data_IF_284482290737
#
_entry.id   IF_284482290737
#
_cell.length_a   1.000
_cell.length_b   1.000
_cell.length_c   1.000
_cell.angle_alpha   90.00
_cell.angle_beta   90.00
_cell.angle_gamma   90.00
#
_symmetry.space_group_name_H-M   'P 1'
#
loop_
_entity.id
_entity.type
_entity.pdbx_description
1 polymer ?
#
# COMPACT_ATOMS: atom_id res chain seq x y z
N UNK A 1 -23.59 -6.61 -2.66
CA UNK A 1 -22.08 -6.61 -3.09
C UNK A 1 -20.89 -5.71 -2.13
N UNK A 2 -20.00 -6.31 -2.65
CA UNK A 2 -18.73 -5.63 -1.46
C UNK A 2 -18.48 -4.21 -1.40
N UNK A 3 -17.98 -3.78 -0.83
CA UNK A 3 -17.78 -2.31 -0.31
C UNK A 3 -15.73 -2.61 -0.58
N UNK A 4 -15.55 -1.93 -1.24
CA UNK A 4 -14.34 -1.76 -1.74
C UNK A 4 -14.06 -0.10 -1.93
N UNK A 5 -12.51 -0.12 -2.22
CA UNK A 5 -12.21 1.30 -1.78
C UNK A 5 -11.08 1.38 -2.78
N UNK A 6 -10.84 1.20 -3.92
CA UNK A 6 -9.76 1.32 -5.32
C UNK A 6 -9.09 2.87 -5.63
N UNK A 7 -7.99 2.92 -6.08
CA UNK A 7 -7.50 3.69 -6.25
C UNK A 7 -6.05 3.46 -7.28
N UNK A 8 -5.40 3.82 -8.43
CA UNK A 8 -4.66 3.28 -8.89
C UNK A 8 -3.75 5.02 -10.04
N UNK A 9 -2.69 4.55 -10.31
CA UNK A 9 -1.47 5.54 -10.83
C UNK A 9 -1.36 4.65 -11.96
N UNK A 10 -0.37 5.24 -12.97
CA UNK A 10 0.62 5.02 -13.75
C UNK A 10 1.84 5.55 -13.56
N UNK A 11 2.79 4.36 -13.67
CA UNK A 11 4.08 4.74 -13.31
C UNK A 11 4.58 4.45 -14.35
N UNK A 12 5.89 5.56 -14.92
CA UNK A 12 6.81 5.27 -16.02
C UNK A 12 8.33 4.55 -15.78
N UNK A 13 7.88 3.03 -14.99
CA UNK A 13 8.73 2.58 -14.97
C UNK A 13 8.37 0.85 -14.98
N UNK A 14 9.24 0.16 -15.26
CA UNK A 14 9.18 -1.70 -15.37
C UNK A 14 8.33 -2.12 -14.19
N UNK A 15 7.37 -2.89 -14.30
CA UNK A 15 6.53 -3.47 -12.92
C UNK A 15 7.89 -4.10 -12.11
N UNK A 16 9.42 -4.69 -12.61
CA UNK A 16 10.32 -5.37 -11.44
C UNK A 16 10.95 -4.10 -10.49
N UNK A 17 10.29 -2.71 -11.35
CA UNK A 17 11.45 -1.37 -10.38
C UNK A 17 9.87 -1.01 -9.33
N UNK A 18 8.84 -1.42 -9.63
CA UNK A 18 7.44 -1.06 -9.03
C UNK A 18 7.27 -1.64 -7.97
N UNK A 19 7.42 -3.12 -8.12
CA UNK A 19 7.29 -4.21 -7.18
C UNK A 19 8.38 -4.11 -6.28
N UNK A 20 9.63 -3.89 -6.40
CA UNK A 20 11.05 -3.77 -5.26
C UNK A 20 10.24 -2.78 -4.46
N UNK A 21 9.68 -1.18 -4.74
CA UNK A 21 9.51 -0.07 -4.03
C UNK A 21 7.91 -0.43 -3.41
N UNK A 22 7.29 -0.96 -3.53
CA UNK A 22 5.93 -1.81 -3.00
C UNK A 22 6.48 -2.95 -2.05
N UNK A 23 7.33 -4.02 -2.10
CA UNK A 23 7.48 -4.75 -1.41
C UNK A 23 8.74 -4.85 -0.20
N UNK A 24 9.72 -3.98 -1.08
CA UNK A 24 10.95 -4.55 0.12
C UNK A 24 11.01 -3.13 0.87
N UNK A 25 11.26 -3.61 2.64
CA UNK A 25 10.54 -2.29 3.37
C UNK A 25 11.60 -1.50 3.78
N UNK A 26 12.92 -1.46 3.18
CA UNK A 26 14.00 -0.55 3.11
C UNK A 26 12.83 0.51 2.09
N UNK A 27 12.61 0.23 1.03
CA UNK A 27 11.89 1.40 0.02
C UNK A 27 10.54 1.86 0.74
N UNK A 28 10.06 0.87 1.15
CA UNK A 28 8.32 1.45 1.34
C UNK A 28 8.56 2.50 2.75
N UNK A 29 9.55 2.52 3.30
CA UNK A 29 9.82 3.38 4.49
C UNK A 29 10.09 5.00 3.74
N UNK A 30 10.60 4.83 2.87
CA UNK A 30 11.07 6.30 1.69
C UNK A 30 10.17 6.59 1.36
N UNK A 31 8.85 6.44 0.78
CA UNK A 31 7.66 6.78 0.24
C UNK A 31 6.70 6.57 1.20
N UNK A 32 6.33 5.80 1.84
CA UNK A 32 5.02 5.52 2.43
C UNK A 32 4.54 6.33 4.33
N UNK A 33 5.98 6.11 4.36
CA UNK A 33 5.55 6.46 6.03
C UNK A 33 7.46 7.23 6.42
N UNK A 34 8.01 8.12 5.54
CA UNK A 34 9.20 8.49 5.83
C UNK A 34 9.54 8.51 7.29
N UNK A 35 10.65 7.83 8.09
CA UNK A 35 11.16 7.85 9.10
C UNK A 35 10.48 6.68 10.59
N UNK A 36 9.53 6.21 9.62
CA UNK A 36 8.99 4.69 10.08
C UNK A 36 9.72 3.71 9.29
N UNK A 37 10.06 2.75 10.44
CA UNK A 37 11.02 1.61 9.92
C UNK A 37 10.14 0.34 9.98
N UNK A 38 9.95 -0.16 8.69
CA UNK A 38 9.04 -1.21 8.01
C UNK A 38 9.95 -2.35 8.13
N UNK A 39 9.32 -4.13 8.74
CA UNK A 39 10.06 -4.78 8.32
C UNK A 39 9.49 -5.95 8.07
N UNK A 40 9.49 -7.19 7.64
CA UNK A 40 9.13 -8.71 7.42
C UNK A 40 9.97 -9.68 7.74
N UNK A 41 9.30 -10.55 8.80
CA UNK A 41 9.49 -11.84 9.25
C UNK A 41 8.57 -12.71 8.68
N UNK A 42 9.31 -13.76 7.63
CA UNK A 42 8.20 -14.47 6.65
C UNK A 42 6.97 -13.83 6.63
N UNK A 43 5.94 -14.03 6.81
CA UNK A 43 4.94 -13.58 6.22
C UNK A 43 4.15 -12.53 6.96
N UNK A 44 4.94 -11.87 7.93
CA UNK A 44 4.38 -10.80 8.79
C UNK A 44 5.10 -9.59 8.13
N UNK A 45 4.46 -8.69 7.90
CA UNK A 45 5.11 -7.36 7.65
C UNK A 45 4.94 -6.12 9.27
N UNK A 46 5.73 -5.88 10.06
CA UNK A 46 5.56 -4.85 11.05
C UNK A 46 6.43 -3.34 10.93
N UNK A 47 6.00 -2.90 11.80
CA UNK A 47 6.60 -1.23 12.04
C UNK A 47 6.86 -0.93 13.28
N UNK A 48 8.19 -0.11 13.30
CA UNK A 48 8.48 0.32 14.23
C UNK A 48 7.71 1.31 14.87
N UNK A 49 7.63 1.42 16.01
CA UNK A 49 6.56 2.65 16.57
C UNK A 49 7.11 2.45 18.40
N UNK A 50 7.22 4.01 18.55
CA UNK A 50 8.23 3.84 20.13
C UNK A 50 9.32 2.87 20.65
N UNK A 51 9.96 2.52 19.55
CA UNK A 51 10.90 1.30 20.29
C UNK A 51 10.33 -0.50 19.94
N UNK A 52 9.36 -0.62 19.72
CA UNK A 52 8.82 -1.82 19.69
C UNK A 52 8.37 -2.13 17.97
N UNK A 53 8.26 -3.16 17.54
CA UNK A 53 7.99 -3.83 16.50
C UNK A 53 6.56 -4.39 16.40
N UNK A 54 5.39 -3.25 15.88
CA UNK A 54 4.02 -3.99 15.80
C UNK A 54 3.94 -4.45 14.57
N UNK A 55 2.90 -5.64 14.67
CA UNK A 55 2.60 -6.77 13.36
C UNK A 55 1.30 -6.12 12.38
N UNK A 56 1.74 -5.43 11.44
CA UNK A 56 0.38 -4.79 10.96
C UNK A 56 -0.29 -5.06 9.79
N UNK A 57 0.31 -6.17 9.25
CA UNK A 57 -0.20 -7.22 7.88
C UNK A 57 0.76 -8.72 8.22
N UNK A 58 -0.53 -9.60 6.98
CA UNK A 58 -0.07 -10.71 7.06
C UNK A 58 -0.25 -11.27 5.44
N UNK A 59 0.89 -11.72 4.47
CA UNK A 59 1.31 -11.62 3.24
C UNK A 59 0.18 -13.10 3.05
N UNK A 60 -0.89 -13.04 2.57
CA UNK A 60 -1.03 -13.63 1.78
C UNK A 60 -1.18 -14.58 0.32
N UNK A 61 -0.84 -13.61 -0.36
CA UNK A 61 -0.64 -13.50 -1.43
C UNK A 61 0.25 -13.07 -2.27
N UNK A 62 1.66 -13.32 -2.48
CA UNK A 62 2.86 -12.58 -3.11
C UNK A 62 3.15 -13.46 -4.71
N UNK A 63 2.89 -12.60 -5.36
CA UNK A 63 3.37 -13.15 -7.04
C UNK A 63 4.13 -12.65 -7.72
N UNK A 64 5.35 -12.08 -7.73
CA UNK A 64 5.98 -11.21 -8.16
C UNK A 64 5.74 -11.32 -9.69
N UNK A 65 6.02 -10.03 -10.28
CA UNK A 65 5.69 -8.85 -10.50
C UNK A 65 4.31 -8.38 -10.32
N UNK A 66 3.35 -9.03 -9.98
CA UNK A 66 2.24 -8.52 -10.45
C UNK A 66 1.06 -8.47 -9.27
N UNK A 67 1.09 -9.16 -8.53
CA UNK A 67 0.19 -8.85 -7.03
C UNK A 67 0.70 -8.98 -5.91
N UNK A 68 0.59 -8.96 -5.06
CA UNK A 68 0.48 -8.89 -3.52
C UNK A 68 -0.59 -8.56 -2.56
N UNK A 69 -1.36 -9.29 -1.61
CA UNK A 69 -2.37 -9.24 -1.05
C UNK A 69 -2.06 -9.21 0.30
N UNK A 70 -2.23 -8.60 1.13
CA UNK A 70 -2.21 -8.77 2.56
C UNK A 70 -3.50 -8.65 3.18
N UNK A 71 -3.12 -8.77 4.56
CA UNK A 71 -4.64 -9.12 5.41
C UNK A 71 -4.25 -8.03 6.97
N UNK A 72 -4.57 -7.36 7.35
CA UNK A 72 -4.50 -6.33 8.35
C UNK A 72 -4.29 -7.23 9.76
N UNK A 73 -3.90 -6.99 10.39
CA UNK A 73 -3.53 -7.51 11.90
C UNK A 73 -3.87 -6.29 12.74
N UNK A 74 -4.54 -6.76 14.09
CA UNK A 74 -4.97 -8.03 14.75
C UNK A 74 -5.69 -8.84 14.09
N UNK A 75 -6.92 -8.12 13.47
CA UNK A 75 -8.19 -8.16 13.09
C UNK A 75 -8.58 -9.36 12.12
N UNK A 76 -7.31 -9.37 11.17
CA UNK A 76 -8.06 -9.97 9.80
C UNK A 76 -8.95 -9.73 8.94
N UNK A 77 -9.36 -8.46 9.36
CA UNK A 77 -10.70 -7.66 8.46
C UNK A 77 -10.71 -7.17 7.19
N UNK A 78 -9.34 -6.68 7.18
CA UNK A 78 -9.35 -5.93 5.60
C UNK A 78 -8.05 -6.76 5.19
N UNK A 79 -8.57 -6.63 3.96
CA UNK A 79 -7.60 -7.23 2.76
C UNK A 79 -6.75 -5.87 1.76
N UNK A 80 -5.95 -6.16 2.06
CA UNK A 80 -5.37 -4.89 0.36
C UNK A 80 -5.03 -5.55 -0.52
N UNK A 81 -5.42 -5.53 -1.83
CA UNK A 81 -4.26 -5.91 -3.11
C UNK A 81 -3.76 -4.99 -3.61
N UNK A 82 -2.68 -5.19 -4.00
CA UNK A 82 -1.82 -4.47 -5.20
C UNK A 82 -1.80 -4.87 -6.69
N UNK A 83 -1.62 -4.65 -7.04
CA UNK A 83 -1.98 -5.51 -8.50
C UNK A 83 -1.48 -4.33 -9.62
N UNK A 84 -0.11 -5.04 -10.00
CA UNK A 84 0.90 -4.43 -11.19
C UNK A 84 0.53 -5.23 -12.22
N UNK A 85 0.34 -3.71 -13.59
CA UNK A 85 0.01 -4.22 -15.07
C UNK A 85 0.85 -3.51 -15.94
N UNK A 86 1.64 -4.28 -17.06
CA UNK A 86 1.96 -3.52 -17.76
C UNK A 86 1.03 -2.94 -18.65
N UNK A 87 1.36 -1.09 -18.88
CA UNK A 87 0.54 -0.15 -19.49
C UNK A 87 1.35 0.73 -19.96
N UNK A 88 0.98 0.71 -21.56
CA UNK A 88 1.92 1.77 -22.21
C UNK A 88 3.56 1.72 -22.15
N UNK A 89 3.81 1.33 -21.86
CA UNK A 89 5.56 1.14 -21.29
C UNK A 89 5.91 1.21 -19.65
N UNK A 90 5.07 1.81 -19.36
CA UNK A 90 4.84 1.33 -17.66
C UNK A 90 4.12 0.77 -16.98
N UNK A 91 3.90 1.16 -15.63
CA UNK A 91 3.07 0.27 -14.98
C UNK A 91 1.89 0.90 -14.48
N UNK A 92 0.92 -0.07 -14.58
CA UNK A 92 -0.59 0.92 -13.99
C UNK A 92 -0.44 -0.09 -12.33
N UNK A 93 -0.37 0.34 -11.23
CA UNK A 93 -0.36 0.12 -9.50
C UNK A 93 -1.53 0.57 -9.71
N UNK A 94 -2.34 -0.32 -9.12
CA UNK A 94 -3.74 -0.36 -8.39
C UNK A 94 -3.86 -0.93 -7.14
N UNK A 95 -4.40 -0.10 -5.68
CA UNK A 95 -4.48 -0.40 -4.60
C UNK A 95 -5.91 -1.07 -4.67
N UNK A 96 -6.99 -1.81 -3.83
CA UNK A 96 -8.06 -2.36 -3.81
C UNK A 96 -8.04 -3.36 -2.18
N UNK A 97 -8.92 -2.35 -1.17
CA UNK A 97 -9.11 -2.27 0.14
C UNK A 97 -10.40 -3.01 -0.01
N UNK A 98 -10.47 -4.13 0.59
CA UNK A 98 -11.84 -5.05 0.36
C UNK A 98 -11.89 -5.68 2.20
N UNK A 99 -13.08 -5.87 2.58
CA UNK A 99 -13.52 -6.41 4.03
C UNK A 99 -14.21 -5.32 4.62
N UNK A 100 -15.14 -4.45 4.41
CA UNK A 100 -15.32 -3.72 5.07
C UNK A 100 -16.57 -3.26 5.08
N UNK A 101 -17.45 -4.84 4.81
CA UNK A 101 -18.42 -5.11 5.31
C UNK A 101 -19.19 -4.78 6.39
N UNK A 102 -18.44 -5.18 7.29
CA UNK A 102 -18.65 -5.37 8.74
C UNK A 102 -19.29 -3.63 9.37
N UNK A 103 -18.88 -2.61 8.04
CA UNK A 103 -18.97 -1.28 8.89
C UNK A 103 -20.22 -0.75 8.86
N UNK A 104 -20.82 0.32 9.35
CA UNK A 104 -21.95 0.87 9.05
C UNK A 104 -22.05 1.77 7.75
N UNK A 105 -22.78 2.12 7.31
CA UNK A 105 -23.05 2.98 5.94
C UNK A 105 -22.51 4.34 6.60
N UNK A 106 -22.50 4.83 7.31
CA UNK A 106 -21.86 6.04 8.10
C UNK A 106 -20.44 6.05 7.75
N UNK A 107 -20.13 4.90 8.79
CA UNK A 107 -18.58 4.69 8.51
C UNK A 107 -17.89 4.27 7.97
N UNK A 108 -18.54 3.15 6.35
CA UNK A 108 -17.74 3.22 5.57
C UNK A 108 -17.47 3.73 4.44
N UNK A 109 -18.45 4.67 4.60
CA UNK A 109 -18.20 6.28 4.12
C UNK A 109 -17.59 7.17 4.20
N UNK A 110 -16.95 7.43 6.10
CA UNK A 110 -16.45 8.25 6.17
C UNK A 110 -14.87 7.33 6.16
N UNK A 111 -15.08 6.17 6.54
CA UNK A 111 -13.18 4.88 6.05
C UNK A 111 -13.36 5.49 4.41
N UNK A 112 -14.08 5.50 3.54
CA UNK A 112 -13.80 5.60 1.82
C UNK A 112 -13.10 6.88 1.98
N UNK A 113 -13.71 8.13 1.94
CA UNK A 113 -13.30 9.49 2.03
C UNK A 113 -11.53 9.31 3.03
N UNK A 114 -11.52 8.86 3.63
CA UNK A 114 -10.10 8.78 4.65
C UNK A 114 -9.12 8.08 3.87
N UNK A 115 -9.32 7.29 3.75
CA UNK A 115 -8.37 6.00 3.11
C UNK A 115 -8.49 6.31 1.08
N UNK A 116 -9.19 6.44 0.83
CA UNK A 116 -9.30 7.10 -0.66
C UNK A 116 -8.08 8.50 -0.66
N UNK A 117 -7.90 9.64 0.27
CA UNK A 117 -7.45 10.71 0.06
C UNK A 117 -5.91 9.94 0.50
N UNK A 118 -5.74 9.20 1.77
CA UNK A 118 -4.19 8.86 1.94
C UNK A 118 -3.94 8.13 1.13
N UNK A 119 -4.34 7.13 0.07
CA UNK A 119 -3.98 6.30 -0.71
C UNK A 119 -3.83 7.42 -2.22
N UNK A 120 -4.21 8.37 -2.29
CA UNK A 120 -3.82 9.43 -3.25
C UNK A 120 -2.53 9.87 -2.99
N UNK A 121 -2.76 10.68 -1.88
CA UNK A 121 -1.24 11.03 -1.45
C UNK A 121 0.25 9.71 -1.39
N UNK A 122 -0.09 8.86 -0.92
CA UNK A 122 0.40 7.67 -1.33
C UNK A 122 1.03 7.61 -2.31
N UNK A 123 -0.05 7.31 -3.62
CA UNK A 123 0.39 6.90 -5.12
C UNK A 123 1.30 8.13 -5.11
N UNK A 124 1.07 9.26 -5.33
CA UNK A 124 1.80 10.71 -5.92
C UNK A 124 3.50 10.39 -5.10
N UNK A 125 3.57 9.51 -3.96
CA UNK A 125 4.85 10.02 -3.14
C UNK A 125 5.51 8.39 -3.67
N UNK A 126 4.52 7.57 -3.97
CA UNK A 126 5.45 6.27 -4.81
C UNK A 126 6.13 6.78 -6.08
N UNK A 127 5.09 7.42 -7.13
CA UNK A 127 5.38 7.82 -8.54
C UNK A 127 6.88 8.53 -8.48
N UNK A 128 6.62 9.91 -7.53
CA UNK A 128 7.92 11.02 -7.21
C UNK A 128 8.95 9.90 -7.06
N UNK A 129 8.94 8.81 -5.81
CA UNK A 129 10.00 8.14 -5.00
C UNK A 129 11.15 7.23 -6.26
N UNK A 130 10.34 6.86 -7.32
CA UNK A 130 10.59 5.82 -8.23
C UNK A 130 11.42 6.63 -9.35
N UNK A 131 10.76 7.87 -9.79
CA UNK A 131 10.91 9.11 -11.10
C UNK A 131 12.02 9.99 -10.43
N UNK A 132 12.36 9.52 -9.34
CA UNK A 132 13.56 10.70 -8.33
C UNK A 132 13.37 11.85 -8.27
N UNK A 133 12.50 12.12 -7.72
CA UNK A 133 11.60 13.32 -7.58
C UNK A 133 11.33 13.99 -5.99
N UNK A 134 11.33 14.65 -5.55
CA UNK A 134 10.84 15.04 -4.09
C UNK A 134 9.70 14.43 -3.95
N UNK A 135 9.18 13.97 -2.82
CA UNK A 135 7.77 13.54 -2.68
C UNK A 135 6.86 15.00 -2.15
N UNK A 136 5.77 15.01 -2.97
CA UNK A 136 4.87 15.92 -2.84
C UNK A 136 4.22 15.91 -1.13
N UNK A 137 4.33 14.75 -0.50
CA UNK A 137 3.99 14.42 0.74
C UNK A 137 5.35 13.73 1.56
N UNK A 138 6.17 14.42 1.95
CA UNK A 138 7.36 14.50 2.37
C UNK A 138 7.14 13.48 4.39
N UNK A 139 6.32 14.33 4.90
CA UNK A 139 5.83 14.19 6.46
C UNK A 139 4.88 12.29 6.11
N UNK A 140 5.02 12.12 5.16
CA UNK A 140 3.54 11.06 5.30
C UNK A 140 2.34 11.56 5.34
N UNK A 141 1.15 10.62 5.51
CA UNK A 141 -0.07 11.26 5.64
C UNK A 141 -0.79 10.09 6.58
#
# INVERSE_FOLDING_TARGET
MGRTIERSIWINAPRERVWQAVTDPAQIEKWFAPGTAFSQNGDVISIRIDDADVDIALVEVFDPPRQLTTRSLPDRLITTTYRLEDENGGTRFTVIESGLEHLTEEDFRLRMQQDSHGWELALQNLNAYIDGRPLPTPGGF
#
